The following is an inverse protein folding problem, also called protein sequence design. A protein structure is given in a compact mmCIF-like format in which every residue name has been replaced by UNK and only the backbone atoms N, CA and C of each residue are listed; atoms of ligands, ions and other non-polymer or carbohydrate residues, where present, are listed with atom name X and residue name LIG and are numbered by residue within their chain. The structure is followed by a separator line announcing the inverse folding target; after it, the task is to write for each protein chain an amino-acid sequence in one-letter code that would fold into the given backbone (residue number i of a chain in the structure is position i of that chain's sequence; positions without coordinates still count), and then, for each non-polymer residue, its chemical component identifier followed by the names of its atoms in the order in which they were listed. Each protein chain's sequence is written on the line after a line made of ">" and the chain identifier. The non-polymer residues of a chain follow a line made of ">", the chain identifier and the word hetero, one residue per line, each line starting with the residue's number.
data_IF_300592700400
#
_entry.id   IF_300592700400
#
_cell.length_a   1.000
_cell.length_b   1.000
_cell.length_c   1.000
_cell.angle_alpha   90.00
_cell.angle_beta   90.00
_cell.angle_gamma   90.00
#
_symmetry.space_group_name_H-M   'P 1'
#
loop_
_entity.id
_entity.type
_entity.pdbx_description
1 polymer ?
#
# COMPACT_ATOMS: atom_id res chain seq x y z
N UNK A 1 0.24 15.48 1.51
CA UNK A 1 1.94 15.00 1.94
C UNK A 1 1.60 13.26 1.25
N UNK A 2 2.61 12.44 0.56
CA UNK A 2 2.55 10.96 0.46
C UNK A 2 3.34 10.72 0.95
N UNK A 3 4.01 9.67 2.00
CA UNK A 3 4.69 8.80 2.33
C UNK A 3 5.19 7.68 2.02
N UNK A 4 5.99 7.12 1.21
CA UNK A 4 6.47 5.88 0.93
C UNK A 4 7.43 5.03 1.85
N UNK A 5 8.01 4.13 1.51
CA UNK A 5 9.06 3.05 1.68
C UNK A 5 9.37 2.45 0.62
N UNK A 6 10.35 3.00 0.33
CA UNK A 6 11.34 2.87 -0.93
C UNK A 6 12.24 1.69 -0.76
N UNK A 7 12.95 1.98 0.46
CA UNK A 7 14.20 1.43 0.96
C UNK A 7 14.27 0.75 2.42
N UNK A 8 14.88 -0.60 2.56
CA UNK A 8 15.09 -1.28 4.03
C UNK A 8 16.65 -1.18 4.35
N UNK A 9 16.98 -1.03 5.40
CA UNK A 9 18.02 -1.44 6.12
C UNK A 9 19.02 -2.34 4.99
N UNK A 10 20.27 -1.70 5.34
CA UNK A 10 21.25 -3.20 4.98
C UNK A 10 22.80 -2.87 5.67
N UNK A 11 23.13 -3.16 6.44
CA UNK A 11 24.30 -2.69 6.94
C UNK A 11 24.01 -1.73 7.49
N UNK A 12 25.14 -0.55 7.37
CA UNK A 12 24.91 0.77 7.68
C UNK A 12 24.26 1.56 6.69
N UNK A 13 23.65 1.18 5.63
CA UNK A 13 22.60 2.51 4.73
C UNK A 13 21.17 1.21 4.25
N UNK A 14 21.01 1.77 3.51
CA UNK A 14 19.61 1.61 2.64
C UNK A 14 19.62 0.78 1.30
N UNK A 15 18.31 0.27 1.18
CA UNK A 15 18.29 -0.31 -0.48
C UNK A 15 17.07 -1.27 -0.97
N UNK A 16 16.61 -0.99 -1.87
CA UNK A 16 15.33 -1.05 -2.53
C UNK A 16 15.09 -2.97 -2.37
N UNK A 17 13.46 -2.84 -2.19
CA UNK A 17 13.33 -4.59 -2.40
C UNK A 17 14.44 -5.15 -3.08
N UNK A 18 14.52 -5.05 -4.61
CA UNK A 18 15.71 -5.89 -5.44
C UNK A 18 16.57 -6.72 -4.70
N UNK A 19 17.32 -5.47 -4.21
CA UNK A 19 18.42 -5.93 -4.00
C UNK A 19 18.42 -7.25 -2.45
N UNK A 20 17.27 -6.49 -1.87
CA UNK A 20 17.36 -7.39 -0.31
C UNK A 20 16.54 -9.00 -1.05
N UNK A 21 15.54 -8.84 -1.89
CA UNK A 21 15.19 -10.03 -2.78
C UNK A 21 16.29 -11.16 -3.41
N UNK A 22 17.26 -10.60 -4.05
CA UNK A 22 18.48 -11.23 -4.04
C UNK A 22 19.64 -12.08 -3.32
N UNK A 23 19.45 -11.42 -2.06
CA UNK A 23 20.02 -11.67 -0.55
C UNK A 23 19.69 -12.71 0.35
N UNK A 24 18.51 -12.34 0.22
CA UNK A 24 17.30 -12.95 1.49
C UNK A 24 16.37 -14.16 1.09
N UNK A 25 15.41 -14.77 1.94
CA UNK A 25 13.99 -15.38 1.57
C UNK A 25 13.24 -14.16 1.27
N UNK A 26 12.77 -14.37 0.10
CA UNK A 26 11.39 -13.05 0.31
C UNK A 26 10.57 -13.39 1.04
N UNK A 27 10.32 -14.35 1.63
CA UNK A 27 9.08 -14.25 2.69
C UNK A 27 9.81 -13.34 3.87
N UNK A 28 10.79 -13.24 4.18
CA UNK A 28 10.85 -12.51 5.64
C UNK A 28 11.31 -10.91 4.78
N UNK A 29 12.52 -10.52 3.93
CA UNK A 29 11.82 -9.55 2.94
C UNK A 29 10.60 -8.89 2.70
N UNK A 30 9.70 -9.18 2.38
CA UNK A 30 7.98 -8.78 2.49
C UNK A 30 7.81 -8.78 4.12
N UNK A 31 7.60 -9.92 5.13
CA UNK A 31 7.93 -9.08 6.67
C UNK A 31 8.30 -8.13 7.28
N UNK A 32 9.86 -8.20 7.05
CA UNK A 32 10.73 -6.90 7.49
C UNK A 32 9.86 -5.35 6.86
N UNK A 33 9.63 -5.56 5.10
CA UNK A 33 9.13 -4.08 4.87
C UNK A 33 7.90 -3.67 5.01
N UNK A 34 6.63 -4.88 5.33
CA UNK A 34 5.28 -4.80 6.06
C UNK A 34 5.74 -3.69 8.11
N UNK A 35 6.61 -4.63 8.53
CA UNK A 35 7.06 -3.86 9.98
C UNK A 35 7.82 -2.69 9.98
N UNK A 36 8.27 -2.89 8.64
CA UNK A 36 8.96 -1.16 8.25
C UNK A 36 8.34 -0.11 7.73
N UNK A 37 6.67 -0.74 7.76
CA UNK A 37 5.72 0.49 6.92
C UNK A 37 5.37 1.11 8.12
N UNK A 38 5.06 -0.26 8.96
CA UNK A 38 4.70 0.47 10.68
C UNK A 38 5.24 1.15 11.29
N UNK A 39 6.69 0.83 11.22
CA UNK A 39 7.87 2.02 11.72
C UNK A 39 7.74 3.83 11.07
N UNK A 40 7.42 3.49 10.01
CA UNK A 40 7.48 4.55 8.92
C UNK A 40 6.08 5.26 9.27
N UNK A 41 5.28 4.94 9.69
CA UNK A 41 3.98 5.50 9.90
C UNK A 41 3.99 5.88 11.96
N UNK A 42 4.42 5.05 12.29
CA UNK A 42 4.54 5.50 14.03
C UNK A 42 5.52 6.44 14.02
N UNK A 43 6.60 7.07 13.23
CA UNK A 43 8.01 7.67 13.73
C UNK A 43 7.81 9.19 12.53
N UNK A 44 6.86 9.28 11.61
CA UNK A 44 6.48 10.46 10.91
C UNK A 44 4.90 10.69 10.95
N UNK A 45 4.87 12.27 10.92
CA UNK A 45 4.05 12.66 11.18
C UNK A 45 3.81 13.79 10.02
N UNK A 46 4.50 13.93 8.87
CA UNK A 46 5.15 14.66 7.94
C UNK A 46 4.36 14.25 6.85
N UNK A 47 3.15 13.38 6.48
CA UNK A 47 2.37 12.57 5.71
C UNK A 47 1.10 12.36 5.71
N UNK A 48 -0.03 12.62 4.88
CA UNK A 48 -1.41 11.96 5.17
C UNK A 48 -1.87 10.88 4.69
N UNK A 49 -0.80 10.48 3.81
CA UNK A 49 -1.32 9.51 2.66
C UNK A 49 -0.21 8.40 2.51
N UNK A 50 -0.57 7.26 3.14
CA UNK A 50 0.45 6.06 2.60
C UNK A 50 0.40 5.97 1.25
N UNK A 51 1.43 5.74 0.35
CA UNK A 51 1.41 5.25 -0.96
C UNK A 51 1.96 4.26 -1.23
N UNK A 52 1.18 3.28 -1.66
CA UNK A 52 1.52 1.71 -2.52
C UNK A 52 2.59 0.58 -1.02
N UNK A 53 1.39 0.67 -0.30
CA UNK A 53 1.50 -0.19 1.11
C UNK A 53 2.33 -1.55 0.51
N UNK A 54 2.20 -1.93 -0.69
CA UNK A 54 2.72 -3.07 -1.47
C UNK A 54 3.74 -2.95 -2.31
N UNK A 55 4.54 -1.87 -2.51
CA UNK A 55 5.29 -1.03 -3.58
C UNK A 55 6.79 -2.61 -3.42
N UNK A 56 7.15 -3.71 -2.60
CA UNK A 56 7.94 -4.54 -2.64
C UNK A 56 7.32 -5.65 -3.19
N UNK A 57 6.05 -5.67 -3.40
CA UNK A 57 5.27 -7.03 -4.06
C UNK A 57 6.19 -6.75 -5.84
N UNK A 58 6.00 -5.49 -6.31
CA UNK A 58 6.37 -5.35 -7.53
C UNK A 58 7.64 -5.94 -7.77
N UNK A 59 8.93 -5.98 -7.18
CA UNK A 59 10.04 -6.98 -7.51
C UNK A 59 9.75 -8.35 -6.52
N UNK A 60 8.99 -8.84 -6.35
CA UNK A 60 8.65 -10.15 -6.20
C UNK A 60 9.05 -11.18 -6.62
N UNK A 61 9.85 -11.92 -6.31
CA UNK A 61 10.76 -12.66 -7.15
C UNK A 61 10.07 -14.17 -7.99
N UNK A 62 10.00 -14.33 -8.90
CA UNK A 62 9.28 -15.19 -10.33
C UNK A 62 9.45 -16.81 -9.30
N UNK A 63 10.63 -16.93 -9.51
CA UNK A 63 10.73 -18.26 -7.81
C UNK A 63 10.59 -18.45 -6.81
N UNK A 64 10.06 -17.50 -6.59
CA UNK A 64 9.47 -17.85 -5.44
C UNK A 64 7.54 -18.12 -5.74
N UNK A 65 7.17 -18.41 -6.83
CA UNK A 65 6.15 -18.58 -7.04
C UNK A 65 5.69 -17.11 -7.29
N UNK A 66 3.51 -17.15 -7.35
CA UNK A 66 3.19 -15.98 -7.41
C UNK A 66 2.83 -15.53 -6.41
N UNK A 67 2.61 -14.37 -5.91
CA UNK A 67 2.58 -13.30 -4.87
C UNK A 67 1.37 -13.86 -4.44
N UNK A 68 0.96 -13.93 -2.63
CA UNK A 68 -0.09 -14.22 -2.02
C UNK A 68 -0.41 -13.55 -0.91
N UNK A 69 -0.75 -12.25 -0.73
CA UNK A 69 -1.24 -11.42 0.19
C UNK A 69 -1.71 -12.10 1.58
N UNK A 70 -2.27 -12.96 1.68
CA UNK A 70 -2.92 -13.63 2.28
C UNK A 70 -1.66 -14.50 3.61
N UNK A 71 -0.74 -14.89 2.93
CA UNK A 71 0.30 -15.71 3.59
C UNK A 71 1.26 -14.14 4.60
N UNK A 72 0.56 -13.02 4.11
CA UNK A 72 1.48 -11.75 5.08
C UNK A 72 0.04 -11.05 6.09
N UNK A 73 -1.06 -11.96 5.56
CA UNK A 73 -2.26 -10.84 6.10
C UNK A 73 -2.10 -10.16 7.69
N UNK A 74 -1.49 -10.98 8.90
CA UNK A 74 -0.85 -10.49 10.18
C UNK A 74 -0.31 -8.99 9.93
N UNK A 75 1.08 -8.84 9.04
CA UNK A 75 1.68 -8.19 9.05
C UNK A 75 1.11 -6.95 8.25
N UNK A 76 0.59 -7.15 6.92
CA UNK A 76 -0.45 -5.85 6.43
C UNK A 76 -1.35 -5.38 7.31
N UNK A 77 -2.03 -5.79 7.90
CA UNK A 77 -3.20 -5.34 8.95
C UNK A 77 -2.19 -4.78 10.43
N UNK A 78 -1.32 -5.10 10.82
CA UNK A 78 -0.38 -4.47 11.42
C UNK A 78 -0.23 -3.18 11.12
N UNK A 79 0.21 -2.92 9.60
CA UNK A 79 0.65 -1.83 8.98
C UNK A 79 -0.11 -0.97 8.76
N UNK A 80 -1.44 -1.97 8.07
CA UNK A 80 -3.16 -0.75 8.11
C UNK A 80 -4.00 -0.40 9.26
N UNK A 81 -3.29 -1.25 10.61
CA UNK A 81 -4.26 -0.42 11.67
C UNK A 81 -3.22 0.94 12.10
N UNK A 82 -2.15 0.95 12.22
CA UNK A 82 -0.91 1.91 12.48
C UNK A 82 -1.73 2.99 11.70
N UNK A 83 -1.35 2.98 10.40
CA UNK A 83 -2.00 3.95 9.45
C UNK A 83 -3.35 4.63 9.94
N UNK A 84 -4.49 3.34 9.92
CA UNK A 84 -5.79 3.94 10.51
C UNK A 84 -5.34 4.73 12.05
N UNK A 85 -4.83 4.31 13.05
CA UNK A 85 -5.19 5.00 14.44
C UNK A 85 -4.59 6.49 13.82
N UNK A 86 -3.73 6.75 13.24
CA UNK A 86 -3.31 8.17 12.99
C UNK A 86 -4.35 9.17 11.93
N UNK A 87 -5.13 8.66 11.80
CA UNK A 87 -6.54 9.08 10.88
C UNK A 87 -5.53 9.60 9.35
N UNK A 88 -4.19 9.24 8.97
CA UNK A 88 -4.18 8.82 7.80
C UNK A 88 -5.20 8.20 6.89
N UNK A 89 -4.38 8.30 5.32
CA UNK A 89 -5.42 7.60 4.49
C UNK A 89 -4.53 6.66 3.38
N UNK A 90 -5.11 5.40 2.97
CA UNK A 90 -4.27 4.79 2.15
C UNK A 90 -4.03 5.04 0.89
N UNK A 91 -3.64 4.80 0.52
CA UNK A 91 -3.51 5.20 -1.39
C UNK A 91 -3.65 3.56 -2.11
N UNK A 92 -4.80 3.72 -2.91
CA UNK A 92 -5.06 2.45 -3.45
C UNK A 92 -3.98 2.81 -5.16
N UNK A 93 -2.69 1.93 -5.44
CA UNK A 93 -2.23 3.03 -6.56
C UNK A 93 -2.46 1.35 -7.87
N UNK A 94 -2.51 1.85 -8.86
CA UNK A 94 -2.65 1.26 -9.98
C UNK A 94 -1.45 1.36 -10.63
N UNK A 95 -0.29 1.53 -10.41
CA UNK A 95 1.43 1.11 -11.08
C UNK A 95 1.85 -0.14 -10.87
N UNK A 96 1.33 -0.84 -9.76
CA UNK A 96 1.32 -2.32 -8.95
C UNK A 96 0.12 -3.31 -9.76
N UNK A 97 0.12 -4.67 -9.24
CA UNK A 97 -1.31 -5.07 -8.83
C UNK A 97 -1.82 -4.76 -8.39
N UNK A 98 -3.46 -4.76 -8.77
CA UNK A 98 -4.55 -4.58 -7.49
C UNK A 98 -4.51 -5.87 -6.73
N UNK A 99 -4.61 -5.53 -4.97
CA UNK A 99 -5.01 -6.45 -4.07
C UNK A 99 -6.38 -6.13 -3.70
N UNK A 100 -7.39 -6.58 -3.81
CA UNK A 100 -8.04 -6.73 -3.20
C UNK A 100 -8.57 -6.63 -1.20
N UNK A 101 -7.87 -7.66 -1.02
CA UNK A 101 -8.10 -8.30 0.26
C UNK A 101 -6.70 -7.32 0.96
N UNK A 102 -6.56 -6.09 0.47
CA UNK A 102 -5.57 -4.89 1.10
C UNK A 102 -6.67 -3.96 1.28
N UNK A 103 -7.29 -3.55 0.26
CA UNK A 103 -8.51 -2.36 0.90
C UNK A 103 -9.45 -2.86 1.57
N UNK A 104 -9.74 -4.13 1.67
CA UNK A 104 -10.73 -5.05 2.58
C UNK A 104 -10.10 -4.76 3.86
N UNK A 105 -9.12 -5.19 4.50
CA UNK A 105 -7.90 -5.37 5.67
C UNK A 105 -8.15 -3.96 6.02
N UNK A 106 -7.66 -3.10 5.14
CA UNK A 106 -8.07 -1.57 5.31
C UNK A 106 -9.11 -1.11 5.96
N UNK A 107 -10.95 -1.74 5.61
CA UNK A 107 -11.50 -1.04 6.21
C UNK A 107 -11.91 -1.49 7.17
N UNK A 108 -11.53 -3.16 7.42
CA UNK A 108 -11.34 -4.05 8.91
C UNK A 108 -10.38 -3.52 10.17
N UNK A 109 -9.47 -2.86 9.30
CA UNK A 109 -8.29 -2.11 10.41
C UNK A 109 -8.80 -0.60 11.03
N UNK A 110 -10.05 -0.43 10.78
CA UNK A 110 -10.80 0.86 11.06
C UNK A 110 -10.59 2.33 9.99
N UNK A 111 -9.81 1.61 8.71
CA UNK A 111 -9.40 2.43 7.86
C UNK A 111 -10.39 3.42 6.99
N UNK A 112 -10.55 4.43 6.99
CA UNK A 112 -11.84 5.73 6.43
C UNK A 112 -12.02 6.21 5.73
N UNK A 113 -10.83 6.15 4.68
CA UNK A 113 -10.57 7.08 3.23
C UNK A 113 -9.04 6.36 2.60
N UNK A 114 -9.51 6.43 1.02
CA UNK A 114 -8.93 6.19 0.26
C UNK A 114 -8.73 7.12 -0.77
N UNK A 115 -7.34 7.41 -2.05
CA UNK A 115 -6.75 8.17 -2.40
C UNK A 115 -6.78 6.98 -3.68
N UNK A 116 -6.38 7.55 -4.76
CA UNK A 116 -5.98 6.57 -5.83
C UNK A 116 -4.62 7.45 -6.90
N UNK A 117 -3.70 6.56 -7.14
CA UNK A 117 -2.61 6.78 -7.39
C UNK A 117 -2.18 5.70 -8.89
N UNK A 118 -1.71 6.65 -9.96
CA UNK A 118 -1.21 5.92 -11.45
C UNK A 118 0.35 5.55 -11.21
N UNK A 119 0.93 6.15 -10.56
CA UNK A 119 2.49 5.62 -10.43
C UNK A 119 3.05 6.41 -12.18
N UNK A 120 2.15 7.14 -12.53
CA UNK A 120 2.50 6.90 -14.13
C UNK A 120 3.57 7.94 -14.39
N UNK A 121 4.84 7.26 -14.91
CA UNK A 121 6.00 8.00 -15.66
C UNK A 121 6.16 8.51 -17.05
N UNK A 122 4.75 8.00 -17.63
CA UNK A 122 4.80 8.56 -18.91
C UNK A 122 3.12 8.85 -19.16
N UNK A 123 2.85 9.98 -20.09
CA UNK A 123 1.69 10.38 -20.36
C UNK A 123 0.51 8.96 -20.47
N UNK A 124 1.00 7.93 -21.27
CA UNK A 124 0.34 6.64 -21.91
C UNK A 124 -0.27 6.26 -20.20
N UNK A 125 0.91 6.25 -19.36
CA UNK A 125 0.85 5.48 -18.23
C UNK A 125 -0.57 5.76 -17.37
N UNK A 126 -0.82 7.44 -17.61
CA UNK A 126 -1.50 7.98 -16.81
C UNK A 126 -3.34 7.41 -16.74
N UNK A 127 -3.33 7.16 -15.52
CA UNK A 127 -4.86 6.79 -14.72
C UNK A 127 -5.29 5.37 -15.04
N UNK A 128 -3.71 4.43 -15.91
CA UNK A 128 -4.22 3.13 -16.15
C UNK A 128 -5.30 2.23 -15.04
N UNK A 129 -5.54 1.86 -15.05
CA UNK A 129 -6.54 0.66 -14.63
C UNK A 129 -7.21 1.52 -13.29
N UNK A 130 -7.68 2.63 -13.47
CA UNK A 130 -8.33 3.81 -12.53
C UNK A 130 -9.96 2.93 -12.64
N UNK A 131 -10.29 2.40 -13.31
CA UNK A 131 -12.05 2.25 -13.66
C UNK A 131 -11.75 0.56 -12.73
N UNK A 132 -10.64 0.11 -13.02
CA UNK A 132 -10.75 -1.34 -11.97
C UNK A 132 -10.52 -1.27 -10.70
N UNK A 133 -9.67 -0.04 -10.24
CA UNK A 133 -9.29 0.41 -8.68
C UNK A 133 -10.34 1.11 -8.22
N UNK A 134 -11.52 1.83 -9.13
CA UNK A 134 -12.83 2.29 -8.55
C UNK A 134 -14.08 1.09 -8.32
N UNK A 135 -14.40 0.71 -9.36
CA UNK A 135 -15.01 -0.39 -9.12
C UNK A 135 -14.37 -1.52 -7.87
N UNK A 136 -13.31 -2.16 -7.31
CA UNK A 136 -12.73 -2.70 -6.20
C UNK A 136 -13.12 -1.47 -4.99
N UNK A 137 -12.45 -0.49 -5.22
CA UNK A 137 -12.53 0.33 -3.67
C UNK A 137 -14.96 0.66 -3.60
N UNK A 138 -15.46 0.33 -4.29
CA UNK A 138 -17.08 0.93 -4.31
C UNK A 138 -17.52 -0.32 -3.85
N UNK A 139 -17.30 -2.15 -4.50
CA UNK A 139 -17.17 -3.34 -3.91
C UNK A 139 -16.63 -3.02 -2.12
N UNK A 140 -15.80 -2.36 -1.58
CA UNK A 140 -15.10 -2.55 -0.46
C UNK A 140 -15.94 -0.89 0.35
N UNK A 141 -17.24 -0.68 -0.27
CA UNK A 141 -18.03 0.21 0.54
C UNK A 141 -17.86 1.77 0.81
N UNK A 142 -16.39 1.99 -0.02
CA UNK A 142 -16.07 3.59 -0.30
C UNK A 142 -16.85 4.20 -1.06
N UNK A 143 -16.48 5.31 -1.01
CA UNK A 143 -17.72 6.38 -1.62
C UNK A 143 -16.76 7.72 -2.24
N UNK A 144 -17.44 8.27 -3.18
CA UNK A 144 -16.44 9.63 -3.78
C UNK A 144 -16.87 10.77 -2.70
N UNK A 145 -15.78 11.39 -2.45
CA UNK A 145 -15.76 12.62 -2.04
C UNK A 145 -16.95 13.46 -3.17
N UNK A 146 -17.02 15.13 -2.45
CA UNK A 146 -17.49 15.74 -3.28
C UNK A 146 -17.15 16.62 -4.68
N UNK A 147 -15.62 16.26 -4.56
CA UNK A 147 -15.04 16.76 -5.82
C UNK A 147 -14.34 15.47 -6.29
N UNK A 148 -13.34 15.22 -7.42
CA UNK A 148 -12.93 14.79 -7.83
C UNK A 148 -12.09 14.46 -7.55
N UNK A 149 -11.41 15.37 -6.62
CA UNK A 149 -9.98 15.09 -5.81
C UNK A 149 -9.78 14.92 -4.63
N UNK A 150 -11.23 15.05 -4.30
CA UNK A 150 -11.20 14.55 -2.56
C UNK A 150 -10.44 13.01 -2.12
N UNK A 151 -10.38 12.64 -1.28
CA UNK A 151 -10.62 11.22 -0.84
C UNK A 151 -11.96 10.04 -0.97
N UNK A 152 -11.72 9.27 -0.98
CA UNK A 152 -12.45 8.66 -1.29
C UNK A 152 -13.50 7.59 0.51
N UNK A 153 -13.92 8.27 0.76
CA UNK A 153 -14.78 7.80 2.34
C UNK A 153 -15.40 6.42 2.05
N UNK A 154 -15.57 5.79 3.41
CA UNK A 154 -16.65 4.97 4.24
C UNK A 154 -17.78 5.44 4.74
N UNK A 155 -18.84 5.52 4.16
CA UNK A 155 -19.79 6.69 5.04
C UNK A 155 -20.05 6.06 6.23
N UNK A 156 -20.56 6.91 7.17
CA UNK A 156 -20.72 6.28 8.65
C UNK A 156 -21.89 5.43 8.69
N UNK A 157 -21.22 4.28 9.51
CA UNK A 157 -22.58 3.63 10.21
C UNK A 157 -23.35 3.91 10.74
#
# INVERSE_FOLDING_TARGET
>A
MLGSLHCLPVGAGFAEPPHHFQRRPPAEVMRDYLVEIACLVAGSDVFSVLAHVDYAVRYWPEQAGPFRPHLFEGEFRHALRALAGGGRVLEVNTGGRLHPEIVRWWGEEGGKAVTFGSDAHSPRALARDFAQAVAMVEAHGLRPGRHPYDTWFRPGR
#
